data_IF_509697643564
#
_entry.id   IF_509697643564
#
_cell.length_a   1.000
_cell.length_b   1.000
_cell.length_c   1.000
_cell.angle_alpha   90.00
_cell.angle_beta   90.00
_cell.angle_gamma   90.00
#
_symmetry.space_group_name_H-M   'P 1'
#
loop_
_entity.id
_entity.type
_entity.pdbx_description
1 polymer ?
#
# COMPACT_ATOMS: atom_id res chain seq x y z
N UNK A 1 -1.96 24.47 8.30
CA UNK A 1 -1.60 22.70 8.29
C UNK A 1 -1.36 22.38 9.72
N UNK A 2 -1.94 21.46 10.11
CA UNK A 2 -1.62 20.97 11.37
C UNK A 2 -0.04 20.61 11.63
N UNK A 3 0.40 20.88 13.13
CA UNK A 3 2.03 20.85 13.42
C UNK A 3 2.56 19.69 13.25
N UNK A 4 3.89 18.98 13.44
CA UNK A 4 3.94 17.39 13.54
C UNK A 4 3.81 17.09 14.95
N UNK A 5 3.51 17.79 15.82
CA UNK A 5 3.18 17.41 17.08
C UNK A 5 1.67 16.91 17.37
N UNK A 6 0.72 17.94 16.59
CA UNK A 6 -1.00 17.80 16.19
C UNK A 6 -0.79 16.05 15.51
N UNK A 7 0.12 16.10 14.37
CA UNK A 7 0.15 14.75 13.47
C UNK A 7 0.63 13.49 14.57
N UNK A 8 1.55 13.68 14.86
CA UNK A 8 2.16 12.56 16.49
C UNK A 8 0.85 12.22 16.94
N UNK A 9 0.15 13.25 17.78
CA UNK A 9 -0.50 13.08 19.06
C UNK A 9 -2.09 12.34 18.61
N UNK A 10 -2.42 12.84 17.02
CA UNK A 10 -3.39 12.24 16.58
C UNK A 10 -2.93 10.93 16.24
N UNK A 11 -1.40 10.21 15.80
CA UNK A 11 -1.09 9.11 15.43
C UNK A 11 -0.94 8.34 16.58
N UNK A 12 -0.20 8.40 17.37
CA UNK A 12 -0.45 7.92 19.19
C UNK A 12 -2.14 7.64 19.20
N UNK A 13 -2.89 8.06 19.27
CA UNK A 13 -4.76 7.63 19.44
C UNK A 13 -4.84 6.96 18.37
N UNK A 14 -4.75 7.16 16.92
CA UNK A 14 -5.17 5.87 16.15
C UNK A 14 -4.60 5.11 16.30
N UNK A 15 -3.36 4.56 16.96
CA UNK A 15 -2.64 3.45 16.61
C UNK A 15 -3.28 2.41 18.01
N UNK A 16 -3.99 3.15 18.70
CA UNK A 16 -4.68 2.10 19.61
C UNK A 16 -5.93 1.15 19.23
N UNK A 17 -6.29 1.81 17.73
CA UNK A 17 -7.32 0.83 16.92
C UNK A 17 -6.43 0.21 15.87
N UNK A 18 -5.15 0.46 16.10
CA UNK A 18 -4.18 -0.47 15.02
C UNK A 18 -3.10 -1.11 15.68
N UNK A 19 -3.44 -1.54 16.66
CA UNK A 19 -1.97 -2.45 17.28
C UNK A 19 -0.86 -3.08 16.53
N UNK A 20 -1.56 -3.60 15.45
CA UNK A 20 -1.05 -4.04 14.33
C UNK A 20 0.37 -3.46 14.09
N UNK A 21 0.05 -2.11 13.74
CA UNK A 21 1.02 -1.18 12.88
C UNK A 21 2.39 -1.07 13.79
N UNK A 22 2.30 -1.23 15.75
CA UNK A 22 2.98 -0.88 16.55
C UNK A 22 3.51 -1.90 17.28
N UNK A 23 3.54 -3.34 16.46
CA UNK A 23 3.84 -3.85 16.85
C UNK A 23 5.47 -4.91 16.46
N UNK A 24 5.78 -6.05 16.15
CA UNK A 24 7.09 -6.53 15.82
C UNK A 24 6.59 -7.65 14.90
N UNK A 25 7.11 -8.65 13.82
CA UNK A 25 7.52 -9.83 14.02
C UNK A 25 8.22 -10.49 14.92
N UNK A 26 7.82 -12.01 15.26
CA UNK A 26 8.58 -12.78 15.74
C UNK A 26 8.22 -14.30 15.38
N UNK A 27 9.20 -14.98 15.37
CA UNK A 27 8.81 -16.37 14.82
C UNK A 27 8.53 -17.06 16.11
N UNK A 28 7.46 -18.06 16.19
CA UNK A 28 7.04 -18.72 17.15
C UNK A 28 7.88 -20.06 17.17
N UNK A 29 7.58 -21.32 18.24
CA UNK A 29 8.26 -22.62 18.29
C UNK A 29 7.83 -23.32 16.75
N UNK A 30 7.25 -22.59 15.97
CA UNK A 30 6.32 -23.60 15.21
C UNK A 30 7.09 -22.98 13.85
N UNK A 31 8.48 -22.31 13.51
CA UNK A 31 8.88 -21.16 12.72
C UNK A 31 8.00 -20.65 12.03
N UNK A 32 6.81 -20.09 12.61
CA UNK A 32 5.84 -19.41 11.99
C UNK A 32 6.28 -17.89 11.98
N UNK A 33 5.90 -17.06 11.19
CA UNK A 33 6.21 -15.50 11.52
C UNK A 33 4.59 -15.43 11.70
N UNK A 34 4.71 -14.10 12.82
CA UNK A 34 3.45 -13.68 13.79
C UNK A 34 4.14 -12.24 14.13
N UNK A 35 3.00 -11.40 14.68
CA UNK A 35 3.05 -10.24 14.80
C UNK A 35 2.76 -10.58 16.25
N UNK A 36 4.12 -9.84 16.88
CA UNK A 36 3.42 -9.43 18.72
C UNK A 36 2.72 -8.28 18.68
N UNK A 37 1.98 -8.08 20.03
CA UNK A 37 1.02 -6.77 20.09
C UNK A 37 1.87 -5.97 20.92
N UNK A 38 3.25 -5.75 21.15
CA UNK A 38 3.97 -5.79 21.93
C UNK A 38 4.32 -4.01 22.58
N UNK A 39 3.50 -3.39 21.38
CA UNK A 39 3.52 -1.69 21.41
C UNK A 39 5.10 -1.19 21.77
N UNK A 40 5.81 -1.67 20.53
CA UNK A 40 7.17 -1.61 20.70
C UNK A 40 6.65 0.20 19.57
N UNK A 41 6.04 -0.11 19.04
CA UNK A 41 5.49 1.36 18.44
C UNK A 41 6.01 1.69 17.24
N UNK A 42 5.51 2.97 16.35
CA UNK A 42 6.13 2.94 14.79
C UNK A 42 6.95 4.58 15.18
N UNK A 43 7.89 4.51 13.86
CA UNK A 43 9.37 4.98 13.72
C UNK A 43 8.69 6.34 12.43
N UNK A 44 9.24 7.51 13.72
CA UNK A 44 8.52 8.65 13.01
C UNK A 44 9.94 9.74 12.52
N UNK A 45 9.93 9.97 11.19
CA UNK A 45 11.46 10.64 10.97
C UNK A 45 10.94 12.27 10.90
N UNK A 46 11.63 13.39 11.24
CA UNK A 46 11.21 14.50 11.20
C UNK A 46 11.98 15.43 10.18
N UNK A 47 11.52 15.67 8.70
CA UNK A 47 12.61 15.97 7.98
C UNK A 47 11.91 17.60 7.42
N UNK A 48 13.00 18.46 7.86
CA UNK A 48 13.04 20.10 6.99
C UNK A 48 13.54 20.38 5.61
N UNK A 49 12.92 21.04 4.21
CA UNK A 49 12.97 20.89 3.30
C UNK A 49 13.44 22.20 2.82
N UNK A 50 14.55 23.19 2.47
CA UNK A 50 14.83 24.35 2.40
C UNK A 50 14.46 25.20 1.04
N UNK A 51 13.44 24.21 0.66
CA UNK A 51 12.67 24.73 -0.14
C UNK A 51 11.32 24.35 -0.55
N UNK A 52 10.49 25.72 -1.55
CA UNK A 52 8.94 25.62 -1.83
C UNK A 52 8.14 23.75 -2.25
N UNK A 53 7.05 23.41 -1.91
CA UNK A 53 6.93 22.48 -2.55
C UNK A 53 5.97 22.39 -3.59
N UNK A 54 6.05 23.82 -4.24
CA UNK A 54 5.24 24.00 -5.35
C UNK A 54 6.52 23.99 -6.83
N UNK A 55 8.10 24.08 -5.95
CA UNK A 55 9.23 23.90 -6.76
C UNK A 55 9.54 22.34 -6.62
N UNK A 56 9.05 21.62 -6.36
CA UNK A 56 8.72 20.09 -6.62
C UNK A 56 7.60 19.74 -7.06
N UNK A 57 6.62 19.99 -7.46
CA UNK A 57 5.21 19.57 -8.12
C UNK A 57 5.19 20.07 -9.63
N UNK A 58 4.79 19.03 -10.47
CA UNK A 58 4.36 17.38 -10.11
C UNK A 58 5.85 16.90 -9.88
N UNK A 59 5.65 15.50 -8.61
CA UNK A 59 6.55 14.65 -8.54
C UNK A 59 6.66 13.60 -9.94
N UNK A 60 7.80 13.64 -9.83
CA UNK A 60 8.56 13.17 -11.43
C UNK A 60 8.77 11.64 -10.99
N UNK A 61 7.66 10.65 -11.64
CA UNK A 61 7.63 8.89 -11.00
C UNK A 61 8.88 8.41 -11.51
N UNK A 62 9.83 8.80 -12.35
CA UNK A 62 11.07 8.76 -12.96
C UNK A 62 12.50 9.01 -12.15
N UNK A 63 12.37 9.99 -11.25
CA UNK A 63 13.29 10.58 -10.35
C UNK A 63 13.26 9.84 -8.94
N UNK A 64 14.32 9.97 -8.46
CA UNK A 64 14.13 9.12 -7.10
C UNK A 64 13.92 10.02 -5.95
N UNK A 65 12.75 9.37 -5.22
CA UNK A 65 12.26 10.05 -3.94
C UNK A 65 12.44 9.61 -3.23
N UNK A 66 13.24 8.52 -3.01
CA UNK A 66 13.97 7.84 -1.70
C UNK A 66 13.83 8.61 -0.50
N UNK A 67 14.39 9.65 -0.88
CA UNK A 67 14.64 10.94 0.56
C UNK A 67 13.50 11.44 1.17
N UNK A 68 12.16 11.45 0.28
CA UNK A 68 11.20 11.49 1.26
C UNK A 68 10.62 10.23 1.86
N UNK A 69 11.14 9.10 1.64
CA UNK A 69 10.70 7.66 2.41
C UNK A 69 11.35 7.48 3.56
N UNK A 70 10.66 6.46 4.66
CA UNK A 70 11.57 6.35 5.56
C UNK A 70 12.47 4.62 5.15
N UNK A 71 13.70 4.68 5.55
CA UNK A 71 14.70 3.25 4.72
C UNK A 71 13.78 1.94 5.46
N UNK A 72 14.24 1.07 4.10
CA UNK A 72 13.42 -0.32 4.31
C UNK A 72 14.37 -1.28 4.79
N UNK A 73 15.81 -1.01 4.54
CA UNK A 73 16.31 -2.25 5.01
C UNK A 73 16.59 -1.80 6.64
N UNK A 74 17.07 -2.93 7.54
CA UNK A 74 17.87 -2.67 8.69
C UNK A 74 16.67 -2.15 9.48
N UNK A 75 15.18 -2.41 9.66
CA UNK A 75 13.89 -1.71 10.44
C UNK A 75 13.51 -2.61 11.26
N UNK A 76 13.03 -3.17 12.09
CA UNK A 76 11.88 -3.60 12.87
C UNK A 76 10.90 -3.25 13.29
N UNK A 77 10.43 -1.73 12.87
CA UNK A 77 8.99 -1.43 13.00
C UNK A 77 7.89 -1.68 11.60
N UNK A 78 7.06 -2.31 11.88
CA UNK A 78 6.21 -2.70 10.77
C UNK A 78 5.53 -1.31 10.33
N UNK A 79 5.58 -0.33 10.71
CA UNK A 79 5.25 0.76 10.04
C UNK A 79 5.99 1.79 10.53
N UNK A 80 6.27 3.10 9.30
CA UNK A 80 7.10 4.26 9.09
C UNK A 80 6.53 5.27 8.90
N UNK A 81 6.92 6.17 9.08
CA UNK A 81 6.35 7.84 8.53
C UNK A 81 7.69 8.93 8.63
N UNK A 82 7.56 9.46 7.66
CA UNK A 82 8.79 10.80 7.57
C UNK A 82 8.04 11.90 7.30
N UNK A 83 7.91 12.47 8.22
CA UNK A 83 7.02 14.06 8.08
C UNK A 83 8.24 15.00 7.35
N UNK A 84 8.25 15.21 6.18
CA UNK A 84 8.79 16.70 5.22
C UNK A 84 8.41 17.77 5.61
N UNK A 85 8.68 18.31 5.69
CA UNK A 85 8.53 19.85 5.72
C UNK A 85 9.38 20.96 5.23
N UNK A 86 8.11 21.37 4.28
CA UNK A 86 8.92 22.49 3.06
C UNK A 86 9.05 24.15 4.08
N UNK A 87 10.03 24.75 3.41
CA UNK A 87 9.98 26.35 4.08
C UNK A 87 8.79 26.91 4.03
N UNK A 88 7.92 26.95 2.62
CA UNK A 88 6.57 27.47 2.29
C UNK A 88 5.65 27.17 3.96
N UNK A 89 5.57 25.56 4.50
CA UNK A 89 4.85 25.32 5.33
C UNK A 89 4.07 24.06 4.82
N UNK A 90 4.24 23.28 3.55
CA UNK A 90 4.19 22.33 2.87
C UNK A 90 4.27 21.13 3.42
N UNK A 91 3.84 20.38 3.21
CA UNK A 91 3.95 19.09 4.03
C UNK A 91 3.75 17.71 3.41
N UNK A 92 4.99 17.13 3.00
CA UNK A 92 4.77 15.78 2.24
C UNK A 92 5.14 14.38 3.34
N UNK A 93 4.11 13.30 3.54
CA UNK A 93 4.23 12.37 4.44
C UNK A 93 4.34 11.36 3.55
N UNK A 94 6.30 10.68 3.84
CA UNK A 94 6.65 9.43 2.97
C UNK A 94 6.16 8.34 4.55
N UNK A 95 5.65 7.37 3.91
CA UNK A 95 5.38 5.84 4.32
C UNK A 95 5.87 4.75 4.07
N UNK A 96 6.39 3.74 4.88
CA UNK A 96 6.64 2.64 4.62
C UNK A 96 6.08 1.75 5.89
N UNK A 97 5.05 0.71 5.03
CA UNK A 97 4.72 -0.66 5.87
C UNK A 97 5.09 -1.81 5.13
N UNK A 98 5.13 -2.77 6.32
CA UNK A 98 5.17 -4.17 5.76
C UNK A 98 4.06 -4.63 5.13
N UNK A 99 4.34 -5.44 4.14
CA UNK A 99 2.76 -5.93 3.52
C UNK A 99 2.01 -6.69 4.20
N UNK A 100 2.77 -8.04 4.86
CA UNK A 100 2.26 -8.60 5.54
C UNK A 100 1.44 -8.41 6.37
N UNK A 101 1.60 -7.27 7.12
CA UNK A 101 0.58 -6.70 8.34
C UNK A 101 -0.84 -5.94 7.89
N UNK A 102 -0.88 -5.23 6.35
CA UNK A 102 -2.16 -4.87 5.99
C UNK A 102 -1.91 -4.77 4.49
N UNK A 103 -3.03 -5.09 4.18
CA UNK A 103 -3.17 -4.83 2.27
C UNK A 103 -3.40 -3.27 2.08
N UNK A 104 -3.49 -2.76 1.07
CA UNK A 104 -3.45 -1.12 0.38
C UNK A 104 -4.48 -0.82 1.22
N UNK A 105 -6.01 -1.97 1.05
CA UNK A 105 -7.02 -1.06 1.36
C UNK A 105 -7.24 -0.94 3.15
N UNK A 106 -6.62 -1.92 3.92
CA UNK A 106 -6.08 -1.29 5.69
C UNK A 106 -5.79 -0.96 6.35
N UNK A 107 -4.60 -0.52 4.98
CA UNK A 107 -3.72 0.92 4.85
C UNK A 107 -4.20 2.45 5.04
N UNK A 108 -5.33 2.04 3.41
CA UNK A 108 -6.28 3.41 3.52
C UNK A 108 -7.06 3.59 4.03
N UNK A 109 -7.59 2.50 5.07
CA UNK A 109 -8.98 2.93 6.40
C UNK A 109 -8.03 3.58 7.18
N UNK A 110 -6.47 3.22 7.66
CA UNK A 110 -5.72 3.72 8.51
C UNK A 110 -5.40 4.89 8.11
N UNK A 111 -5.31 5.40 7.00
CA UNK A 111 -4.85 6.66 6.67
C UNK A 111 -5.83 7.50 6.87
N UNK A 112 -7.44 7.50 6.79
CA UNK A 112 -8.80 8.06 6.77
C UNK A 112 -8.82 8.30 8.15
N UNK A 113 -8.38 7.00 9.20
CA UNK A 113 -8.88 7.34 10.64
C UNK A 113 -7.81 8.50 11.41
N UNK A 114 -6.68 8.57 10.87
CA UNK A 114 -5.52 9.18 11.05
C UNK A 114 -5.56 10.20 10.83
N UNK A 115 -6.05 10.61 9.47
CA UNK A 115 -6.38 11.99 8.77
C UNK A 115 -8.09 12.54 9.90
N UNK A 116 -8.82 11.59 9.74
CA UNK A 116 -9.77 12.05 10.78
C UNK A 116 -9.10 12.67 12.42
N UNK A 117 -8.62 11.81 13.20
CA UNK A 117 -8.24 12.06 14.60
C UNK A 117 -7.75 13.68 14.67
N UNK A 118 -6.59 13.69 13.47
CA UNK A 118 -5.93 14.79 12.74
C UNK A 118 -6.86 15.85 13.21
N UNK A 119 -8.20 16.00 12.79
CA UNK A 119 -9.12 17.26 12.72
C UNK A 119 -10.23 16.64 13.69
N UNK A 120 -9.74 16.63 14.93
CA UNK A 120 -10.40 16.21 15.96
C UNK A 120 -12.02 15.52 15.70
N UNK A 121 -11.76 14.99 14.64
CA UNK A 121 -13.14 13.89 14.80
C UNK A 121 -13.09 12.69 15.03
N UNK A 122 -14.24 11.70 15.45
CA UNK A 122 -13.98 10.10 15.87
C UNK A 122 -13.54 9.62 14.19
N UNK A 123 -13.50 8.09 14.90
CA UNK A 123 -13.30 7.37 13.56
C UNK A 123 -14.55 6.69 13.40
N UNK A 124 -15.06 6.31 12.15
CA UNK A 124 -16.17 6.07 11.42
C UNK A 124 -16.65 4.46 11.56
N UNK A 125 -14.93 3.60 10.77
CA UNK A 125 -15.36 2.15 11.06
C UNK A 125 -14.19 1.71 11.70
N UNK A 126 -14.29 0.96 12.53
CA UNK A 126 -13.26 0.11 13.49
C UNK A 126 -13.13 -0.93 13.04
N UNK A 127 -11.51 -0.46 12.79
CA UNK A 127 -11.28 -2.60 12.30
C UNK A 127 -11.28 -3.42 12.66
N UNK A 128 -11.23 -4.39 11.82
CA UNK A 128 -11.45 -5.97 12.55
C UNK A 128 -10.16 -6.79 12.54
N UNK A 129 -9.67 -7.28 14.08
CA UNK A 129 -8.41 -7.72 14.14
C UNK A 129 -8.15 -9.22 13.98
N UNK A 130 -9.45 -10.12 14.67
CA UNK A 130 -9.60 -11.18 15.01
C UNK A 130 -9.03 -11.75 13.33
N UNK A 131 -7.71 -12.06 12.98
CA UNK A 131 -7.38 -12.79 11.57
C UNK A 131 -7.54 -14.52 11.93
N UNK A 132 -8.04 -14.83 13.13
CA UNK A 132 -7.69 -16.34 13.18
C UNK A 132 -9.65 -16.72 12.71
N UNK A 133 -10.74 -15.63 13.20
CA UNK A 133 -11.71 -15.83 12.89
C UNK A 133 -12.14 -16.04 11.40
N UNK A 134 -11.38 -15.67 10.88
CA UNK A 134 -11.88 -14.81 9.15
C UNK A 134 -11.32 -16.18 8.33
N UNK A 135 -10.14 -16.60 9.07
CA UNK A 135 -8.76 -17.58 8.23
C UNK A 135 -9.30 -19.25 8.67
N UNK A 136 -10.29 -19.37 9.19
CA UNK A 136 -10.43 -21.02 9.97
C UNK A 136 -10.18 -21.57 8.45
N UNK A 137 -9.70 -22.71 8.39
CA UNK A 137 -10.28 -23.84 6.87
C UNK A 137 -11.30 -25.03 7.86
N UNK A 138 -11.90 -25.58 6.63
CA UNK A 138 -13.24 -25.93 6.64
C UNK A 138 -12.92 -27.30 7.20
N UNK A 139 -14.06 -27.58 8.17
CA UNK A 139 -13.85 -29.10 9.22
C UNK A 139 -14.09 -30.18 7.93
N UNK A 140 -13.24 -30.99 7.77
CA UNK A 140 -12.62 -31.56 6.55
C UNK A 140 -12.44 -30.68 5.29
N UNK A 141 -10.97 -30.18 5.02
CA UNK A 141 -10.34 -29.90 4.08
C UNK A 141 -10.96 -30.24 2.75
N UNK A 142 -11.57 -28.89 1.95
CA UNK A 142 -11.85 -29.32 0.70
C UNK A 142 -11.22 -28.53 -0.42
N UNK A 143 -10.57 -29.16 -1.60
CA UNK A 143 -9.55 -28.37 -1.92
C UNK A 143 -9.89 -28.24 -3.83
N UNK A 144 -10.48 -27.20 -4.29
CA UNK A 144 -11.54 -27.25 -5.65
C UNK A 144 -10.25 -26.66 -6.66
N UNK A 145 -9.09 -25.61 -6.77
CA UNK A 145 -8.52 -25.49 -7.53
C UNK A 145 -7.54 -26.09 -7.41
N UNK A 146 -6.14 -25.86 -8.37
CA UNK A 146 -4.80 -26.16 -8.10
C UNK A 146 -3.46 -25.05 -7.57
N UNK A 147 -4.36 -24.42 -6.56
CA UNK A 147 -3.36 -23.67 -5.91
C UNK A 147 -1.70 -24.41 -5.56
N UNK A 148 -1.68 -25.09 -5.45
CA UNK A 148 -0.21 -25.47 -5.82
C UNK A 148 0.74 -25.42 -6.63
N UNK A 149 0.38 -25.45 -7.96
CA UNK A 149 0.68 -25.01 -8.86
C UNK A 149 0.63 -23.48 -9.59
N UNK A 150 -0.42 -22.48 -8.75
CA UNK A 150 0.17 -21.29 -8.62
C UNK A 150 0.13 -20.61 -7.25
N UNK A 151 -0.08 -20.83 -6.38
CA UNK A 151 -0.06 -19.35 -5.74
C UNK A 151 1.41 -20.03 -5.20
N UNK A 152 1.74 -21.54 -4.38
CA UNK A 152 2.74 -21.95 -3.90
C UNK A 152 4.26 -22.27 -4.53
N UNK A 153 4.35 -21.62 -6.04
CA UNK A 153 5.24 -22.15 -6.56
C UNK A 153 6.83 -21.70 -5.85
N UNK A 154 7.92 -22.45 -6.08
CA UNK A 154 9.14 -22.03 -5.61
C UNK A 154 9.75 -21.42 -6.88
N UNK A 155 10.14 -19.86 -5.88
CA UNK A 155 10.60 -19.30 -7.07
C UNK A 155 12.08 -19.73 -7.43
N UNK A 156 12.22 -20.09 -8.88
CA UNK A 156 13.71 -20.69 -8.89
C UNK A 156 14.48 -18.99 -9.96
N UNK A 157 14.64 -17.87 -9.49
CA UNK A 157 15.42 -16.95 -9.91
C UNK A 157 16.21 -17.14 -8.73
N UNK A 158 17.38 -17.36 -9.00
CA UNK A 158 18.38 -17.30 -8.63
C UNK A 158 18.95 -15.41 -9.17
N UNK A 159 18.84 -15.05 -7.92
CA UNK A 159 19.19 -13.43 -8.12
C UNK A 159 20.74 -13.44 -8.47
N UNK A 160 21.73 -14.08 -8.52
CA UNK A 160 22.74 -14.11 -8.90
C UNK A 160 23.39 -14.35 -10.77
N UNK A 161 22.16 -15.16 -11.13
CA UNK A 161 21.85 -15.60 -12.78
C UNK A 161 20.93 -15.14 -13.75
N UNK A 162 19.99 -14.07 -12.78
CA UNK A 162 18.78 -13.73 -13.42
C UNK A 162 19.64 -12.44 -14.32
N UNK A 163 19.54 -12.16 -15.88
CA UNK A 163 19.68 -10.80 -16.23
C UNK A 163 19.04 -10.45 -15.61
N UNK A 164 19.76 -8.54 -14.40
CA UNK A 164 18.85 -7.41 -14.65
C UNK A 164 18.67 -7.04 -15.90
N UNK A 165 17.63 -7.00 -15.81
CA UNK A 165 16.70 -5.51 -17.26
C UNK A 165 17.78 -4.93 -16.88
N UNK A 166 18.20 -4.02 -18.04
CA UNK A 166 18.73 -2.65 -18.27
C UNK A 166 17.34 -1.40 -17.44
N UNK A 167 17.95 -0.47 -17.05
CA UNK A 167 17.71 0.51 -16.65
C UNK A 167 15.62 0.39 -16.49
N UNK A 168 15.13 -0.29 -15.50
CA UNK A 168 12.87 0.22 -15.17
C UNK A 168 13.15 1.70 -15.31
N UNK A 169 12.31 1.92 -16.33
CA UNK A 169 11.63 3.38 -16.35
C UNK A 169 10.15 3.14 -15.58
N UNK A 170 10.02 4.42 -15.30
CA UNK A 170 8.00 4.51 -14.50
C UNK A 170 7.89 5.51 -15.15
N UNK A 171 6.90 5.35 -15.75
CA UNK A 171 5.92 5.97 -16.61
C UNK A 171 4.65 6.56 -16.45
N UNK A 172 4.12 7.73 -15.81
CA UNK A 172 2.60 8.12 -15.69
C UNK A 172 2.14 8.12 -16.77
N UNK A 173 1.06 7.21 -17.35
CA UNK A 173 0.05 6.94 -18.46
C UNK A 173 -1.16 7.87 -17.74
N UNK A 174 -1.86 8.67 -18.28
CA UNK A 174 -3.18 9.48 -18.29
C UNK A 174 -3.96 9.22 -19.06
N UNK A 175 -5.51 8.13 -18.93
CA UNK A 175 -6.41 7.79 -19.63
C UNK A 175 -7.12 8.58 -19.14
N UNK A 176 -7.91 9.58 -20.46
CA UNK A 176 -8.79 10.25 -20.63
C UNK A 176 -10.26 9.97 -20.28
N UNK A 177 -11.40 10.20 -19.62
CA UNK A 177 -12.80 9.99 -19.70
C UNK A 177 -12.88 9.88 -21.16
N UNK A 178 -12.74 10.26 -21.97
CA UNK A 178 -13.02 10.10 -23.50
C UNK A 178 -12.57 8.79 -23.93
N UNK A 179 -11.06 8.58 -23.79
CA UNK A 179 -10.84 7.33 -24.26
C UNK A 179 -11.25 6.02 -23.63
N UNK A 180 -11.47 6.37 -22.10
CA UNK A 180 -12.02 5.22 -21.13
C UNK A 180 -13.12 4.49 -21.60
N UNK A 181 -13.92 5.57 -22.33
CA UNK A 181 -15.33 5.70 -22.81
C UNK A 181 -15.59 4.89 -24.02
N UNK A 182 -14.50 5.36 -24.30
CA UNK A 182 -14.48 4.80 -26.34
C UNK A 182 -13.74 3.31 -26.23
N UNK A 183 -13.05 3.23 -25.27
CA UNK A 183 -12.39 1.68 -24.85
C UNK A 183 -13.78 0.67 -24.75
N UNK A 184 -14.58 1.73 -23.84
CA UNK A 184 -15.73 0.33 -23.32
C UNK A 184 -16.70 0.40 -24.26
N UNK A 185 -16.84 1.07 -25.00
CA UNK A 185 -18.05 1.17 -26.10
C UNK A 185 -17.52 0.15 -27.12
N UNK A 186 -16.12 -0.05 -27.71
CA UNK A 186 -15.39 -0.55 -28.47
C UNK A 186 -15.65 -2.36 -27.71
N UNK A 187 -15.19 -2.51 -26.78
CA UNK A 187 -15.28 -4.16 -26.18
C UNK A 187 -17.01 -4.25 -25.90
N UNK A 188 -17.85 -3.31 -25.62
CA UNK A 188 -19.42 -3.51 -25.78
C UNK A 188 -19.69 -4.00 -27.17
N UNK A 189 -18.94 -3.44 -28.08
CA UNK A 189 -19.38 -3.46 -30.03
C UNK A 189 -18.66 -5.28 -30.31
N UNK A 190 -17.45 -5.30 -29.63
CA UNK A 190 -17.02 -6.79 -29.60
C UNK A 190 -17.75 -8.07 -29.25
N UNK A 191 -18.67 -7.77 -28.49
CA UNK A 191 -19.17 -8.72 -27.38
C UNK A 191 -20.76 -9.17 -27.99
N UNK A 192 -20.14 -10.56 -27.92
CA UNK A 192 -21.66 -11.26 -28.16
C UNK A 192 -22.68 -11.42 -27.36
N UNK A 193 -22.44 -11.08 -25.96
CA UNK A 193 -23.42 -10.64 -25.00
C UNK A 193 -23.76 -9.34 -24.35
N UNK A 194 -24.77 -9.30 -25.04
CA UNK A 194 -25.37 -7.46 -24.62
C UNK A 194 -25.54 -7.61 -23.41
N UNK A 195 -25.78 -8.46 -21.86
CA UNK A 195 -26.30 -8.22 -20.65
C UNK A 195 -24.63 -8.14 -19.97
N UNK A 196 -23.68 -8.19 -20.66
CA UNK A 196 -22.00 -8.42 -19.58
C UNK A 196 -21.66 -7.21 -19.90
N UNK A 197 -21.51 -6.07 -19.46
CA UNK A 197 -20.66 -5.20 -18.84
C UNK A 197 -19.56 -5.02 -18.36
N UNK A 198 -18.38 -4.04 -18.57
CA UNK A 198 -17.08 -4.44 -18.26
C UNK A 198 -16.65 -3.29 -17.28
N UNK A 199 -16.04 -3.49 -16.21
CA UNK A 199 -15.63 -2.18 -15.51
C UNK A 199 -14.32 -1.59 -15.80
N UNK A 200 -14.16 -0.23 -15.35
CA UNK A 200 -13.19 0.52 -15.58
C UNK A 200 -11.60 -0.12 -15.70
N UNK A 201 -11.34 -1.19 -14.85
CA UNK A 201 -10.30 -1.74 -14.18
C UNK A 201 -10.07 -2.90 -15.44
N UNK A 202 -11.27 -3.72 -15.63
CA UNK A 202 -10.96 -4.67 -16.56
C UNK A 202 -10.77 -4.60 -17.82
N UNK A 203 -10.87 -3.00 -18.47
CA UNK A 203 -10.86 -2.85 -19.90
C UNK A 203 -9.47 -2.19 -19.94
N UNK A 204 -8.91 -1.30 -18.83
CA UNK A 204 -8.28 -0.96 -18.68
C UNK A 204 -6.81 -1.63 -18.36
N UNK A 205 -7.03 -2.64 -18.06
CA UNK A 205 -6.01 -3.96 -17.55
C UNK A 205 -5.82 -4.95 -19.03
N UNK A 206 -6.82 -4.90 -19.68
CA UNK A 206 -6.44 -6.28 -20.74
C UNK A 206 -6.30 -5.25 -21.91
N UNK A 207 -6.26 -3.65 -22.05
CA UNK A 207 -5.36 -2.67 -23.14
C UNK A 207 -4.15 -2.70 -22.19
N UNK A 208 -3.51 -2.70 -21.19
CA UNK A 208 -2.97 -2.61 -20.65
C UNK A 208 -2.24 -3.69 -21.02
N UNK A 209 -2.15 -4.72 -20.62
CA UNK A 209 -1.91 -6.03 -20.95
C UNK A 209 -1.63 -6.38 -22.36
N UNK A 210 -2.25 -5.54 -23.35
CA UNK A 210 -2.24 -6.18 -24.27
C UNK A 210 -1.30 -5.41 -25.58
N UNK A 211 -0.87 -4.17 -24.42
CA UNK A 211 0.48 -3.29 -24.91
C UNK A 211 1.75 -3.45 -24.40
N UNK A 212 1.90 -4.64 -23.32
CA UNK A 212 3.02 -4.86 -22.70
C UNK A 212 3.59 -6.20 -23.03
N UNK A 213 2.39 -7.09 -23.43
CA UNK A 213 2.73 -8.40 -23.73
C UNK A 213 2.07 -8.68 -25.43
#
# INVERSE_FOLDING_TARGET
MPSNEVLKDALSKVLVYYPHLAGRFITDDLDRTCIILNNAGVRITETYIPSTLAEQLPFNPSKDVSHLLPPVEGVEELFQIQLNRYACGGLVIGETSHHRVADGQSMSSFFVAWARMVRGLDIETLPYHDRFAVSQPRNQPKIEFDHPSIEFKKTTVNPETTPVFSSIETLIINYSTEFINKLKSKVVEENCNPHKRYSTFECLLSHAWKKVT
#
